data_IF_105468517809
#
_entry.id   IF_105468517809
#
_cell.length_a   1.000
_cell.length_b   1.000
_cell.length_c   1.000
_cell.angle_alpha   90.00
_cell.angle_beta   90.00
_cell.angle_gamma   90.00
#
_symmetry.space_group_name_H-M   'P 1'
#
loop_
_entity.id
_entity.type
_entity.pdbx_description
1 polymer ?
#
# COMPACT_ATOMS: atom_id res chain seq x y z
N UNK A 1 6.29 54.20 -7.71
CA UNK A 1 7.28 52.86 -7.27
C UNK A 1 6.53 52.38 -6.91
N UNK A 2 5.54 51.10 -7.60
CA UNK A 2 4.54 50.22 -7.47
C UNK A 2 4.89 48.93 -7.17
N UNK A 3 4.86 48.31 -6.13
CA UNK A 3 5.03 47.45 -5.42
C UNK A 3 4.03 47.21 -6.03
N UNK A 4 3.78 45.90 -6.88
CA UNK A 4 3.54 44.89 -7.75
C UNK A 4 2.87 43.74 -6.49
N UNK A 5 2.29 43.81 -5.60
CA UNK A 5 1.83 43.59 -4.46
C UNK A 5 1.45 42.26 -5.12
N UNK A 6 2.57 40.81 -5.11
CA UNK A 6 2.31 39.35 -5.73
C UNK A 6 0.97 39.08 -5.06
N UNK A 7 -0.26 38.68 -5.85
CA UNK A 7 -1.34 38.16 -4.88
C UNK A 7 -0.86 36.59 -4.50
N UNK A 8 0.35 36.15 -4.78
CA UNK A 8 0.65 35.08 -3.95
C UNK A 8 1.29 35.36 -2.79
N UNK A 9 1.52 36.02 -2.47
CA UNK A 9 2.35 36.88 -0.61
C UNK A 9 0.97 36.91 -0.15
N UNK A 10 -0.24 37.32 -0.17
CA UNK A 10 -1.49 37.52 0.22
C UNK A 10 -2.21 36.44 1.08
N UNK A 11 -1.77 36.77 2.78
CA UNK A 11 -2.54 35.36 3.42
C UNK A 11 -3.86 35.45 2.91
N UNK A 12 -4.36 36.22 3.00
CA UNK A 12 -5.76 35.70 2.68
C UNK A 12 -6.20 35.10 1.54
N UNK A 13 -5.56 35.10 0.59
CA UNK A 13 -5.58 34.03 -0.54
C UNK A 13 -5.43 32.74 -0.42
N UNK A 14 -3.87 32.83 0.54
CA UNK A 14 -2.89 31.41 0.43
C UNK A 14 -3.87 30.47 1.57
N UNK A 15 -4.21 31.20 2.54
CA UNK A 15 -5.06 30.34 3.34
C UNK A 15 -5.57 29.16 2.79
N UNK A 16 -6.99 29.69 2.30
CA UNK A 16 -8.44 28.93 1.64
C UNK A 16 -7.58 27.82 0.42
N UNK A 17 -6.66 28.16 0.20
CA UNK A 17 -5.93 27.27 -0.55
C UNK A 17 -4.69 26.13 -0.01
N UNK A 18 -4.15 26.95 1.26
CA UNK A 18 -3.48 25.80 2.23
C UNK A 18 -4.27 24.57 3.01
N UNK A 19 -5.63 25.16 2.83
CA UNK A 19 -6.48 24.06 3.38
C UNK A 19 -7.08 23.05 2.61
N UNK A 20 -7.47 23.92 1.42
CA UNK A 20 -7.95 23.03 0.00
C UNK A 20 -6.93 21.65 -0.70
N UNK A 21 -5.52 22.47 -0.59
CA UNK A 21 -4.44 21.26 -0.96
C UNK A 21 -4.28 20.26 0.02
N UNK A 22 -4.31 20.69 1.61
CA UNK A 22 -4.51 19.56 2.40
C UNK A 22 -5.48 18.88 2.91
N UNK A 23 -6.61 19.52 2.63
CA UNK A 23 -7.77 17.97 2.56
C UNK A 23 -7.52 17.36 1.19
N UNK A 24 -7.25 17.75 -0.18
CA UNK A 24 -6.92 17.06 -1.27
C UNK A 24 -5.47 16.42 -0.95
N UNK A 25 -4.58 16.15 -0.46
CA UNK A 25 -3.29 15.52 -0.08
C UNK A 25 -3.62 14.43 1.14
N UNK A 26 -4.86 14.80 2.08
CA UNK A 26 -5.27 13.69 3.22
C UNK A 26 -6.33 12.89 2.28
N UNK A 27 -7.48 13.58 1.58
CA UNK A 27 -7.79 12.70 0.41
C UNK A 27 -7.02 11.33 -0.35
N UNK A 28 -6.03 11.55 -0.83
CA UNK A 28 -5.34 10.81 -2.02
C UNK A 28 -4.71 9.73 -0.64
N UNK A 29 -4.35 9.88 0.67
CA UNK A 29 -3.27 9.41 1.38
C UNK A 29 -4.38 8.07 1.16
N UNK A 30 -5.89 8.85 2.78
CA UNK A 30 -6.52 7.92 3.05
C UNK A 30 -7.07 6.74 1.68
N UNK A 31 -7.11 7.48 1.03
CA UNK A 31 -7.93 6.61 -0.57
C UNK A 31 -7.28 5.31 -0.62
N UNK A 32 -5.66 5.69 -1.14
CA UNK A 32 -4.69 5.04 -1.29
C UNK A 32 -4.30 4.23 -0.07
N UNK A 33 -4.68 4.44 1.28
CA UNK A 33 -4.20 3.51 1.89
C UNK A 33 -5.24 2.21 2.35
N UNK A 34 -5.96 2.96 2.22
CA UNK A 34 -7.25 2.49 2.36
C UNK A 34 -7.47 1.04 1.25
N UNK A 35 -7.58 1.73 -0.28
CA UNK A 35 -7.88 0.78 -1.10
C UNK A 35 -6.67 -0.17 -1.13
N UNK A 36 -5.22 0.77 -1.65
CA UNK A 36 -4.00 -0.13 -1.84
C UNK A 36 -3.58 -1.14 -0.83
N UNK A 37 -3.82 -0.50 0.43
CA UNK A 37 -3.55 -1.80 1.93
C UNK A 37 -4.40 -2.90 1.67
N UNK A 38 -5.62 -2.40 1.66
CA UNK A 38 -6.88 -3.54 1.56
C UNK A 38 -6.26 -4.67 0.21
N UNK A 39 -6.26 -4.31 -1.12
CA UNK A 39 -5.87 -4.97 -2.13
C UNK A 39 -4.61 -5.50 -1.51
N UNK A 40 -3.68 -4.86 -1.13
CA UNK A 40 -1.79 -5.67 -0.79
C UNK A 40 -1.77 -6.64 0.40
N UNK A 41 -2.82 -6.51 1.00
CA UNK A 41 -3.51 -7.27 2.40
C UNK A 41 -3.64 -9.09 1.20
N UNK A 42 -5.02 -8.87 0.37
CA UNK A 42 -5.38 -9.73 -0.29
C UNK A 42 -3.83 -10.32 -1.38
N UNK A 43 -3.02 -9.43 -1.62
CA UNK A 43 -2.14 -9.98 -2.60
C UNK A 43 -1.21 -10.69 -1.71
N UNK A 44 -0.70 -9.90 -0.69
CA UNK A 44 0.46 -10.48 0.17
C UNK A 44 0.00 -11.88 0.45
N UNK A 45 -1.25 -11.95 1.36
CA UNK A 45 -1.85 -13.58 1.72
C UNK A 45 -1.88 -14.75 0.46
N UNK A 46 -1.79 -14.22 -0.68
CA UNK A 46 -1.82 -14.65 -2.10
C UNK A 46 -0.21 -15.66 -2.35
N UNK A 47 0.45 -14.61 -1.86
CA UNK A 47 1.87 -14.61 -2.42
C UNK A 47 2.69 -15.59 -1.30
N UNK A 48 1.96 -15.62 -0.01
CA UNK A 48 2.41 -16.53 0.91
C UNK A 48 1.81 -18.01 0.76
N UNK A 49 0.28 -17.85 0.45
CA UNK A 49 -0.20 -19.02 0.45
C UNK A 49 0.14 -20.06 -0.72
N UNK A 50 0.34 -19.85 -1.75
CA UNK A 50 1.01 -19.78 -3.40
C UNK A 50 2.20 -20.36 -3.41
N UNK A 51 3.01 -19.92 -1.91
CA UNK A 51 4.24 -20.96 -1.98
C UNK A 51 4.83 -21.98 -1.76
N UNK A 52 5.41 -22.29 -2.17
CA UNK A 52 6.01 -23.96 -1.85
C UNK A 52 5.82 -24.45 -0.41
N UNK A 53 5.32 -25.15 -0.23
CA UNK A 53 4.73 -25.96 1.23
C UNK A 53 3.88 -25.37 1.98
N UNK A 54 2.91 -23.85 1.42
CA UNK A 54 2.02 -23.66 1.67
C UNK A 54 0.47 -24.44 1.72
N UNK A 55 -0.53 -23.35 2.41
CA UNK A 55 -1.65 -24.14 2.28
C UNK A 55 -2.31 -24.19 0.59
N UNK A 56 -1.90 -23.13 -0.68
CA UNK A 56 -2.40 -23.42 -1.45
C UNK A 56 -1.48 -23.30 -2.61
N UNK A 57 -0.20 -24.18 -2.46
CA UNK A 57 1.17 -24.47 -3.19
C UNK A 57 0.67 -24.75 -4.77
N UNK A 58 1.06 -23.11 -5.22
CA UNK A 58 1.39 -23.29 -6.60
C UNK A 58 2.53 -22.56 -7.22
N UNK A 59 3.73 -23.12 -7.50
CA UNK A 59 4.61 -23.06 -7.74
C UNK A 59 4.48 -21.67 -9.03
N UNK A 60 3.67 -22.28 -10.06
CA UNK A 60 3.69 -21.04 -10.77
C UNK A 60 3.07 -19.38 -10.65
N UNK A 61 2.05 -20.14 -10.56
CA UNK A 61 0.89 -18.29 -9.40
C UNK A 61 2.63 -17.68 -8.75
N UNK A 62 2.58 -18.67 -7.93
CA UNK A 62 4.18 -17.84 -6.78
C UNK A 62 5.30 -17.50 -7.67
N UNK A 63 5.96 -17.83 -8.71
CA UNK A 63 6.20 -17.18 -9.48
C UNK A 63 6.21 -15.82 -10.24
N UNK A 64 5.02 -16.04 -11.00
CA UNK A 64 4.23 -14.65 -11.60
C UNK A 64 4.02 -13.83 -10.60
N UNK A 65 3.72 -14.03 -9.73
CA UNK A 65 3.37 -13.15 -8.74
C UNK A 65 4.59 -12.34 -7.94
N UNK A 66 5.29 -13.14 -7.93
CA UNK A 66 6.49 -13.04 -7.06
C UNK A 66 7.53 -11.58 -8.18
N UNK A 67 7.70 -12.01 -9.44
CA UNK A 67 8.04 -11.63 -10.35
C UNK A 67 8.13 -10.59 -10.57
N UNK A 68 6.09 -9.92 -10.85
CA UNK A 68 5.62 -8.79 -11.04
C UNK A 68 5.68 -8.11 -9.48
N UNK A 69 5.86 -8.22 -8.63
CA UNK A 69 5.64 -7.54 -7.15
C UNK A 69 7.50 -7.15 -7.64
N UNK A 70 8.65 -8.39 -7.49
CA UNK A 70 10.31 -7.37 -7.41
C UNK A 70 9.78 -6.49 -8.75
N UNK A 71 9.54 -6.35 -9.58
CA UNK A 71 9.95 -5.63 -10.85
C UNK A 71 9.53 -4.20 -10.31
N UNK A 72 7.74 -4.30 -10.07
CA UNK A 72 7.45 -2.94 -9.66
C UNK A 72 7.86 -2.26 -8.23
N UNK A 73 8.42 -2.61 -7.72
CA UNK A 73 9.12 -2.36 -6.20
C UNK A 73 9.86 -1.45 -6.53
N UNK A 74 11.08 -1.25 -7.12
CA UNK A 74 12.15 -1.14 -7.23
C UNK A 74 12.28 0.46 -8.15
N UNK A 75 10.84 0.58 -8.81
CA UNK A 75 10.85 1.35 -9.87
C UNK A 75 10.81 2.75 -9.06
N UNK A 76 11.06 3.79 -8.91
CA UNK A 76 10.95 5.14 -8.68
C UNK A 76 9.77 5.84 -8.53
N UNK A 77 8.73 6.01 -7.51
CA UNK A 77 7.37 6.49 -8.06
C UNK A 77 7.44 7.54 -9.26
N UNK A 78 7.86 8.26 -9.53
CA UNK A 78 8.39 9.23 -10.53
C UNK A 78 8.06 8.54 -11.81
N UNK A 79 8.11 7.64 -11.65
CA UNK A 79 8.40 6.79 -13.61
C UNK A 79 7.50 5.99 -13.60
N UNK A 80 7.42 5.19 -12.71
CA UNK A 80 5.91 4.14 -12.26
C UNK A 80 4.84 5.31 -12.60
N UNK A 81 4.64 6.60 -11.92
CA UNK A 81 3.45 7.41 -12.38
C UNK A 81 3.29 8.12 -13.55
N UNK A 82 4.55 8.14 -14.35
CA UNK A 82 4.69 8.53 -16.25
C UNK A 82 4.55 7.01 -16.65
N UNK A 83 4.21 6.22 -16.49
CA UNK A 83 4.30 4.73 -17.56
C UNK A 83 3.37 4.49 -16.96
N UNK A 84 2.82 4.63 -16.05
CA UNK A 84 1.03 4.87 -15.63
C UNK A 84 0.19 5.48 -16.63
N UNK A 85 0.09 6.51 -17.00
CA UNK A 85 -0.54 7.79 -17.14
C UNK A 85 -1.32 6.83 -18.77
N UNK A 86 -0.86 6.40 -19.71
CA UNK A 86 -1.98 5.46 -20.62
C UNK A 86 -3.36 4.99 -19.35
N UNK A 87 -3.08 4.20 -18.94
CA UNK A 87 -3.49 3.08 -18.19
C UNK A 87 -4.88 4.03 -17.71
N UNK A 88 -4.08 5.20 -16.85
CA UNK A 88 -4.67 5.98 -15.86
C UNK A 88 -6.08 6.40 -16.65
N UNK A 89 -5.60 7.10 -17.90
CA UNK A 89 -6.73 7.93 -18.94
C UNK A 89 -7.64 6.57 -19.27
N UNK A 90 -7.34 4.91 -19.91
CA UNK A 90 -8.41 4.23 -19.80
C UNK A 90 -9.20 4.02 -19.05
N UNK A 91 -8.83 4.13 -17.59
CA UNK A 91 -9.58 3.75 -16.23
C UNK A 91 -10.08 4.82 -15.65
N UNK A 92 -9.19 5.83 -15.11
CA UNK A 92 -9.95 7.10 -15.03
C UNK A 92 -10.94 8.12 -15.98
N UNK A 93 -10.88 8.14 -17.19
CA UNK A 93 -11.00 9.06 -17.85
C UNK A 93 -9.93 10.54 -18.17
N UNK A 94 -9.10 10.41 -17.33
CA UNK A 94 -7.99 12.10 -17.50
C UNK A 94 -6.56 11.39 -16.67
N UNK A 95 -5.48 12.12 -17.19
CA UNK A 95 -4.53 12.06 -16.58
C UNK A 95 -4.21 12.85 -15.64
N UNK A 96 -5.24 14.14 -15.31
CA UNK A 96 -4.61 15.22 -14.37
C UNK A 96 -5.67 15.31 -13.31
N UNK A 97 -5.46 15.66 -12.40
CA UNK A 97 -6.09 16.28 -10.66
C UNK A 97 -5.66 14.94 -10.21
N UNK A 98 -6.25 15.02 -9.08
CA UNK A 98 -6.34 14.04 -7.48
C UNK A 98 -6.42 13.00 -7.66
N UNK A 99 -7.86 12.69 -8.66
CA UNK A 99 -8.24 11.47 -8.62
C UNK A 99 -7.19 10.84 -9.86
N UNK A 100 -6.86 11.41 -11.08
CA UNK A 100 -5.93 10.64 -11.44
C UNK A 100 -4.52 10.20 -10.76
N UNK A 101 -4.43 10.99 -10.12
CA UNK A 101 -3.15 10.81 -8.96
C UNK A 101 -3.14 9.41 -8.24
N UNK A 102 -4.58 9.15 -7.40
CA UNK A 102 -4.76 8.09 -6.70
C UNK A 102 -4.54 6.60 -7.21
N UNK A 103 -5.04 7.05 -8.38
CA UNK A 103 -5.24 5.33 -8.91
C UNK A 103 -3.96 4.89 -9.46
N UNK A 104 -2.41 5.36 -9.53
CA UNK A 104 -1.00 4.70 -9.89
C UNK A 104 -0.47 4.84 -8.50
N UNK A 105 -1.15 5.52 -7.41
CA UNK A 105 -0.67 5.38 -6.07
C UNK A 105 -1.16 4.48 -5.17
N UNK A 106 -2.22 4.36 -5.60
CA UNK A 106 -3.59 2.71 -5.00
C UNK A 106 -2.21 1.30 -5.70
N UNK A 107 -2.09 1.28 -7.40
CA UNK A 107 -1.62 0.30 -7.80
C UNK A 107 0.17 -0.41 -6.77
N UNK A 108 1.17 1.40 -6.98
CA UNK A 108 1.93 0.90 -6.21
C UNK A 108 2.07 0.81 -4.65
N UNK A 109 1.21 1.31 -4.05
CA UNK A 109 0.94 0.57 -2.63
C UNK A 109 0.49 -0.87 -2.48
N UNK A 110 -0.40 -1.40 -3.21
CA UNK A 110 -0.40 -2.70 -3.23
C UNK A 110 0.17 -3.40 -3.47
N UNK A 111 1.35 -3.01 -4.40
CA UNK A 111 2.59 -4.05 -4.40
C UNK A 111 3.61 -3.35 -3.25
N UNK A 112 4.01 -2.82 -2.74
CA UNK A 112 4.18 -2.48 -1.85
C UNK A 112 4.12 -3.01 -0.16
N UNK A 113 2.42 -2.86 -0.17
CA UNK A 113 1.94 -3.72 0.78
C UNK A 113 2.25 -5.39 0.45
N UNK A 114 2.12 -5.48 -0.37
CA UNK A 114 1.87 -7.48 -0.75
C UNK A 114 2.86 -7.85 0.18
N UNK A 115 4.08 -7.23 -0.45
CA UNK A 115 5.12 -7.89 -0.05
C UNK A 115 5.74 -7.55 1.45
N UNK A 116 5.26 -6.65 1.94
CA UNK A 116 5.26 -6.25 3.74
C UNK A 116 4.50 -7.49 4.00
N UNK A 117 3.23 -8.00 3.88
CA UNK A 117 2.39 -9.00 4.35
C UNK A 117 3.18 -10.13 3.97
N UNK A 118 3.64 -10.52 2.79
CA UNK A 118 4.27 -11.75 2.85
C UNK A 118 5.82 -12.16 3.74
N UNK A 119 6.21 -11.00 3.73
CA UNK A 119 7.47 -11.12 4.75
C UNK A 119 7.33 -11.00 6.30
N UNK A 120 5.89 -10.48 6.66
CA UNK A 120 5.55 -10.50 8.38
C UNK A 120 4.74 -12.24 8.45
N UNK A 121 4.29 -12.61 6.94
CA UNK A 121 3.95 -13.94 7.16
C UNK A 121 4.90 -15.60 7.45
N UNK A 122 5.98 -15.18 6.51
CA UNK A 122 7.08 -16.33 6.37
C UNK A 122 7.48 -16.53 7.90
N UNK A 123 7.64 -15.64 8.50
CA UNK A 123 8.25 -16.15 10.23
C UNK A 123 7.14 -16.91 11.06
N UNK A 124 5.70 -17.22 10.74
CA UNK A 124 5.07 -17.85 11.30
C UNK A 124 4.82 -18.99 11.36
N UNK A 125 5.14 -19.68 12.80
CA UNK A 125 5.30 -21.01 12.82
C UNK A 125 4.35 -21.88 12.24
N UNK A 126 4.85 -22.96 11.62
CA UNK A 126 4.06 -23.87 9.97
C UNK A 126 3.40 -24.56 11.23
N UNK A 127 3.44 -25.45 12.79
CA UNK A 127 2.71 -25.99 13.77
C UNK A 127 1.65 -25.37 14.12
N UNK A 128 1.43 -24.05 14.17
CA UNK A 128 0.38 -22.95 14.39
C UNK A 128 -0.54 -23.99 13.20
N UNK A 129 -0.23 -23.54 11.95
CA UNK A 129 -0.74 -24.02 10.98
C UNK A 129 -1.57 -25.30 10.79
N UNK A 130 -0.31 -26.28 11.08
CA UNK A 130 -0.59 -27.98 11.24
C UNK A 130 -1.74 -28.38 12.27
N UNK A 131 -1.52 -27.32 13.50
CA UNK A 131 -2.56 -27.59 14.51
C UNK A 131 -3.74 -26.94 14.32
N UNK A 132 -4.12 -26.11 13.68
CA UNK A 132 -5.42 -25.79 13.18
C UNK A 132 -5.95 -26.69 12.31
N UNK A 133 -5.09 -27.33 11.38
CA UNK A 133 -5.67 -28.36 10.49
C UNK A 133 -6.11 -29.50 11.01
N UNK A 134 -5.10 -30.04 11.81
CA UNK A 134 -5.06 -31.09 12.82
C UNK A 134 -6.73 -30.60 13.79
N UNK A 135 -6.98 -29.95 13.97
CA UNK A 135 -8.68 -29.64 14.55
C UNK A 135 -9.72 -29.12 13.59
N UNK A 136 -9.69 -29.66 12.08
CA UNK A 136 -10.48 -29.70 11.24
C UNK A 136 -10.38 -28.46 10.86
N UNK A 137 -9.73 -27.05 10.54
CA UNK A 137 -9.95 -26.21 10.29
C UNK A 137 -9.47 -26.23 8.64
N UNK A 138 -10.89 -25.51 8.19
CA UNK A 138 -10.71 -25.21 6.50
C UNK A 138 -9.37 -24.20 6.04
N UNK A 139 -9.33 -24.45 5.11
CA UNK A 139 -8.21 -22.94 4.35
C UNK A 139 -7.96 -21.86 4.78
N UNK A 140 -9.86 -21.84 4.62
CA UNK A 140 -9.79 -20.12 4.63
C UNK A 140 -10.21 -19.78 5.54
N UNK A 141 -10.48 -20.53 6.88
CA UNK A 141 -10.53 -20.20 8.37
C UNK A 141 -8.96 -19.95 9.37
N UNK A 142 -7.99 -20.96 8.45
CA UNK A 142 -6.58 -20.40 8.84
C UNK A 142 -6.52 -19.16 8.06
N UNK A 143 -6.89 -18.82 7.20
CA UNK A 143 -6.30 -17.76 6.41
C UNK A 143 -6.78 -16.20 7.74
N UNK A 144 -8.61 -16.33 7.84
CA UNK A 144 -8.97 -15.40 8.48
C UNK A 144 -8.69 -15.26 10.14
N UNK A 145 -8.32 -16.12 10.44
CA UNK A 145 -8.07 -16.97 11.73
C UNK A 145 -6.87 -16.85 12.36
N UNK A 146 -5.29 -17.16 11.41
CA UNK A 146 -4.34 -17.26 11.82
C UNK A 146 -3.22 -16.03 10.81
N UNK A 147 -3.35 -16.62 9.67
CA UNK A 147 -3.20 -15.39 8.69
C UNK A 147 -3.11 -13.64 8.82
N UNK A 148 -4.57 -13.75 8.89
CA UNK A 148 -4.62 -11.94 8.62
C UNK A 148 -4.33 -11.01 9.69
N UNK A 149 -4.68 -12.13 11.16
CA UNK A 149 -4.66 -11.63 12.20
C UNK A 149 -3.10 -11.39 12.19
N UNK A 150 -2.13 -12.29 12.38
CA UNK A 150 -0.75 -12.39 12.08
C UNK A 150 0.05 -11.01 11.27
N UNK A 151 -0.59 -10.64 9.84
CA UNK A 151 -0.32 -10.15 9.03
C UNK A 151 -0.63 -8.29 9.57
N UNK A 152 -1.47 -8.43 10.05
CA UNK A 152 -1.69 -7.40 10.35
C UNK A 152 -0.88 -6.35 11.80
N UNK A 153 -0.77 -7.06 12.32
CA UNK A 153 0.07 -6.59 13.76
C UNK A 153 0.92 -5.79 13.50
N UNK A 154 1.67 -6.66 12.51
CA UNK A 154 3.19 -5.93 11.89
C UNK A 154 2.99 -4.87 11.12
N UNK A 155 1.87 -5.08 10.08
CA UNK A 155 1.88 -3.52 9.32
C UNK A 155 1.25 -2.26 10.66
N UNK A 156 0.37 -2.58 11.25
CA UNK A 156 -0.26 -1.68 12.34
C UNK A 156 1.28 -0.80 12.69
N UNK A 157 1.81 -1.78 13.40
CA UNK A 157 3.71 -1.52 13.70
C UNK A 157 4.43 -0.51 12.79
N UNK A 158 4.59 -1.04 11.96
CA UNK A 158 5.37 -0.44 10.59
C UNK A 158 4.62 1.31 10.71
N UNK A 159 3.27 1.36 10.63
CA UNK A 159 2.49 2.70 10.06
C UNK A 159 2.93 3.35 11.44
N UNK A 160 2.32 3.11 12.77
CA UNK A 160 2.92 3.30 13.78
C UNK A 160 4.42 4.39 13.98
N UNK A 161 5.03 3.30 13.20
CA UNK A 161 6.76 3.75 13.52
C UNK A 161 7.22 5.08 12.77
N UNK A 162 6.37 5.08 11.38
CA UNK A 162 6.36 5.83 10.01
C UNK A 162 5.71 7.31 10.87
N UNK A 163 4.98 7.19 11.39
CA UNK A 163 4.18 8.17 12.24
C UNK A 163 4.96 9.24 13.42
N UNK A 164 5.34 7.95 14.06
CA UNK A 164 6.45 8.26 14.86
C UNK A 164 7.50 8.77 15.08
N UNK A 165 8.36 8.22 13.65
CA UNK A 165 9.79 8.23 13.54
C UNK A 165 10.49 9.93 13.19
N UNK A 166 8.99 10.68 12.33
CA UNK A 166 8.82 11.92 11.63
C UNK A 166 9.31 12.98 13.27
N UNK A 167 8.74 12.46 13.99
CA UNK A 167 8.49 13.64 15.79
C UNK A 167 9.99 13.79 16.58
N UNK A 168 10.77 12.42 16.40
CA UNK A 168 11.83 11.70 16.83
C UNK A 168 13.21 13.19 16.40
N UNK A 169 13.24 13.09 15.23
CA UNK A 169 14.19 14.28 14.05
C UNK A 169 13.89 15.25 14.58
N UNK A 170 13.09 15.98 14.65
CA UNK A 170 13.14 17.11 14.84
C UNK A 170 13.52 18.57 16.24
N UNK A 171 14.49 17.36 17.31
CA UNK A 171 14.52 18.03 18.33
C UNK A 171 16.16 17.91 18.48
N UNK A 172 16.49 18.02 17.61
CA UNK A 172 18.27 18.20 17.69
C UNK A 172 18.65 19.61 16.90
#
# INVERSE_FOLDING_TARGET
MIILANPRSDWNVLRPLLFESIGQTLTMVLVTLVIGGFLGLILGVVLYGTRPGNLFENAVVYRILDIIVNIVRPIPFIIFLAAMQPLTIVVVGTSIGTVAAIFPMVVMCTFATSRLVEQNLVPVDPGVIEAARSMGAGKLTIIRTVLIPEALAPLILAYAFLFIGRSFWRGR
#
